data_IF_589411549369
#
_entry.id   IF_589411549369
#
_cell.length_a   1.000
_cell.length_b   1.000
_cell.length_c   1.000
_cell.angle_alpha   90.00
_cell.angle_beta   90.00
_cell.angle_gamma   90.00
#
_symmetry.space_group_name_H-M   'P 1'
#
loop_
_entity.id
_entity.type
_entity.pdbx_description
1 polymer ?
#
# COMPACT_ATOMS: atom_id res chain seq x y z
N UNK A 1 -38.60 2.87 -5.57
CA UNK A 1 -37.44 3.73 -4.87
C UNK A 1 -35.95 3.41 -5.41
N UNK A 2 -35.19 3.67 -5.97
CA UNK A 2 -34.12 3.12 -6.52
C UNK A 2 -33.23 3.19 -4.62
N UNK A 3 -32.54 2.34 -4.53
CA UNK A 3 -31.34 2.86 -3.12
C UNK A 3 -30.40 3.59 -4.05
N UNK A 4 -30.45 4.32 -4.05
CA UNK A 4 -28.90 5.80 -3.74
C UNK A 4 -27.87 4.75 -3.58
N UNK A 5 -26.93 4.23 -4.28
CA UNK A 5 -26.19 3.62 -4.52
C UNK A 5 -25.34 4.82 -3.42
N UNK A 6 -24.95 4.35 -2.02
CA UNK A 6 -24.08 5.55 -1.28
C UNK A 6 -22.59 4.95 -1.75
N UNK A 7 -21.92 6.26 -2.83
CA UNK A 7 -20.64 5.59 -3.40
C UNK A 7 -19.78 6.13 -2.17
N UNK A 8 -18.95 5.48 -1.84
CA UNK A 8 -18.03 5.87 -0.71
C UNK A 8 -16.97 6.12 -0.87
N UNK A 9 -16.43 7.38 -0.81
CA UNK A 9 -15.43 7.95 -1.12
C UNK A 9 -14.22 7.05 -0.86
N UNK A 10 -13.40 7.14 -1.86
CA UNK A 10 -12.23 6.39 -2.00
C UNK A 10 -10.59 7.45 -2.03
N UNK A 11 -9.74 6.70 -1.54
CA UNK A 11 -8.25 7.47 -2.38
C UNK A 11 -8.03 7.43 -3.99
N UNK A 12 -8.00 8.53 -4.10
CA UNK A 12 -6.98 8.62 -6.17
C UNK A 12 -5.64 9.33 -6.08
N UNK A 13 -5.48 8.39 -7.08
CA UNK A 13 -3.78 8.85 -7.42
C UNK A 13 -3.62 8.53 -9.03
N UNK A 14 -2.73 9.53 -9.57
CA UNK A 14 -2.50 9.45 -10.59
C UNK A 14 -2.41 7.90 -11.36
N UNK A 15 -2.95 7.98 -12.71
CA UNK A 15 -2.72 6.56 -12.93
C UNK A 15 -1.37 5.52 -13.26
N UNK A 16 -1.61 4.40 -12.59
CA UNK A 16 -0.20 3.39 -12.66
C UNK A 16 0.53 3.95 -11.37
N UNK A 17 0.64 4.88 -10.46
CA UNK A 17 1.80 5.14 -9.62
C UNK A 17 1.53 4.02 -8.81
N UNK A 18 0.36 4.07 -7.74
CA UNK A 18 0.25 2.68 -6.82
C UNK A 18 0.74 1.60 -7.21
N UNK A 19 0.41 1.19 -8.49
CA UNK A 19 1.13 -0.23 -8.88
C UNK A 19 2.50 -0.05 -8.85
N UNK A 20 3.22 0.76 -9.23
CA UNK A 20 4.35 1.09 -9.32
C UNK A 20 5.56 1.54 -8.59
N UNK A 21 4.57 2.08 -7.30
CA UNK A 21 4.95 1.93 -5.85
C UNK A 21 5.27 0.47 -5.40
N UNK A 22 3.98 -0.31 -5.01
CA UNK A 22 4.34 -1.31 -4.83
C UNK A 22 5.03 -2.81 -5.32
N UNK A 23 4.99 -2.46 -6.55
CA UNK A 23 6.48 -3.08 -7.43
C UNK A 23 7.24 -2.93 -7.46
N UNK A 24 7.95 -1.78 -6.68
CA UNK A 24 9.19 -0.83 -6.46
C UNK A 24 9.92 -1.50 -5.00
N UNK A 25 8.55 -1.73 -3.99
CA UNK A 25 8.76 -2.45 -2.95
C UNK A 25 8.72 -3.72 -3.18
N UNK A 26 8.02 -4.36 -3.48
CA UNK A 26 8.05 -5.89 -4.44
C UNK A 26 9.39 -6.28 -4.44
N UNK A 27 9.96 -5.79 -5.70
CA UNK A 27 11.60 -6.00 -6.50
C UNK A 27 12.13 -5.67 -5.44
N UNK A 28 12.45 -4.70 -4.88
CA UNK A 28 13.60 -4.18 -3.70
C UNK A 28 13.90 -4.49 -2.26
N UNK A 29 12.93 -5.91 -2.02
CA UNK A 29 12.93 -6.98 -0.67
C UNK A 29 13.48 -8.73 -1.50
N UNK A 30 13.66 -8.78 -2.74
CA UNK A 30 14.79 -9.93 -2.33
C UNK A 30 15.90 -10.00 -2.11
N UNK A 31 15.87 -11.03 -1.01
CA UNK A 31 17.16 -11.71 -0.33
C UNK A 31 17.47 -12.83 -1.24
N UNK A 32 18.74 -12.92 -0.88
CA UNK A 32 19.72 -13.88 -1.00
C UNK A 32 20.90 -14.69 -0.34
N UNK A 33 21.08 -15.66 0.13
CA UNK A 33 22.14 -16.24 1.20
C UNK A 33 22.45 -15.15 2.23
N UNK A 34 21.18 -14.20 2.71
CA UNK A 34 20.56 -13.53 3.97
C UNK A 34 21.51 -12.20 3.58
N UNK A 35 21.56 -12.05 2.18
CA UNK A 35 22.35 -10.39 1.87
C UNK A 35 20.56 -9.57 1.08
N UNK A 36 20.50 -8.38 1.10
CA UNK A 36 19.65 -7.66 0.48
C UNK A 36 20.30 -7.51 -0.93
N UNK A 37 18.93 -8.65 -1.87
CA UNK A 37 19.70 -8.46 -3.42
C UNK A 37 18.82 -7.51 -4.10
N UNK A 38 19.67 -6.33 -4.76
CA UNK A 38 19.53 -5.35 -5.44
C UNK A 38 18.63 -6.13 -7.41
N UNK A 39 17.26 -5.26 -7.59
CA UNK A 39 16.83 -5.74 -8.60
C UNK A 39 17.85 -5.18 -9.26
N UNK A 40 18.15 -6.05 -11.00
CA UNK A 40 19.39 -6.04 -12.05
C UNK A 40 18.81 -5.22 -12.86
N UNK A 41 17.33 -5.06 -13.24
CA UNK A 41 16.56 -4.38 -13.95
C UNK A 41 15.79 -2.30 -13.53
N UNK A 42 15.60 -2.03 -14.39
CA UNK A 42 14.60 -0.33 -14.18
C UNK A 42 14.07 -1.12 -13.62
N UNK A 43 13.72 0.05 -12.28
CA UNK A 43 12.23 -0.17 -11.44
C UNK A 43 12.35 1.23 -11.81
N UNK A 44 10.93 1.77 -12.14
CA UNK A 44 10.01 3.06 -11.99
C UNK A 44 10.01 3.68 -11.12
N UNK A 45 9.96 4.68 -10.89
CA UNK A 45 9.46 5.36 -9.30
C UNK A 45 7.91 6.10 -9.88
N UNK A 46 6.78 5.97 -8.60
CA UNK A 46 5.53 7.06 -9.33
C UNK A 46 6.05 8.50 -9.54
N UNK A 47 5.28 9.32 -9.92
CA UNK A 47 5.46 10.59 -10.54
C UNK A 47 5.38 11.26 -8.80
N UNK A 48 6.39 12.38 -9.17
CA UNK A 48 6.24 12.75 -7.73
C UNK A 48 5.10 14.29 -7.50
N UNK A 49 4.53 15.14 -8.54
CA UNK A 49 3.23 15.55 -8.60
C UNK A 49 2.45 15.51 -9.34
N UNK A 50 1.18 15.53 -8.86
CA UNK A 50 0.02 14.85 -10.17
C UNK A 50 -1.11 16.19 -9.74
N UNK A 51 -1.63 16.67 -10.48
CA UNK A 51 -3.02 17.44 -10.44
C UNK A 51 -3.70 16.59 -11.26
N UNK A 52 -5.75 16.88 -9.80
CA UNK A 52 -6.53 16.31 -9.90
C UNK A 52 -7.70 17.09 -10.00
N UNK A 53 -9.02 16.76 -11.19
CA UNK A 53 -9.35 17.54 -11.38
C UNK A 53 -10.86 17.10 -11.52
N UNK A 54 -12.41 17.79 -11.09
CA UNK A 54 -13.37 17.61 -10.67
C UNK A 54 -14.27 18.95 -11.64
N UNK A 55 -14.42 19.24 -13.02
CA UNK A 55 -15.49 20.22 -12.83
C UNK A 55 -17.01 20.09 -12.62
N UNK A 56 -17.43 21.49 -12.94
CA UNK A 56 -18.92 21.29 -13.07
C UNK A 56 -19.87 20.57 -11.74
N UNK A 57 -19.13 21.03 -10.65
CA UNK A 57 -19.68 20.37 -8.96
C UNK A 57 -20.73 21.20 -8.38
N UNK A 58 -21.85 20.52 -8.39
CA UNK A 58 -23.17 21.39 -7.65
C UNK A 58 -22.87 21.24 -6.57
N UNK A 59 -23.09 22.09 -5.70
CA UNK A 59 -23.15 22.17 -4.04
C UNK A 59 -24.55 22.98 -3.97
N UNK A 60 -25.56 21.90 -3.03
CA UNK A 60 -26.73 22.79 -3.33
C UNK A 60 -27.13 23.40 -2.05
N UNK A 61 -26.43 23.15 -0.78
CA UNK A 61 -26.62 23.91 0.30
C UNK A 61 -25.26 24.17 0.67
N UNK A 62 -25.02 25.17 1.49
CA UNK A 62 -23.80 25.39 2.50
C UNK A 62 -22.81 24.03 3.08
N UNK A 63 -21.66 23.72 3.00
CA UNK A 63 -21.06 22.56 3.34
C UNK A 63 -19.83 22.97 3.98
N UNK A 64 -18.87 22.40 4.49
CA UNK A 64 -17.40 22.57 5.12
C UNK A 64 -16.62 20.91 4.09
N UNK A 65 -15.71 21.16 3.75
CA UNK A 65 -15.03 19.89 2.76
C UNK A 65 -13.72 20.24 3.15
N UNK A 66 -12.95 19.04 2.89
CA UNK A 66 -11.39 18.90 3.06
C UNK A 66 -11.20 17.56 2.53
N UNK A 67 -9.79 18.50 1.73
CA UNK A 67 -9.02 17.58 0.12
C UNK A 67 -7.66 16.90 1.79
N UNK A 68 -8.13 15.48 1.78
CA UNK A 68 -6.96 14.83 2.58
C UNK A 68 -6.05 14.29 1.15
N UNK A 69 -4.37 14.69 2.20
CA UNK A 69 -3.22 13.90 1.37
C UNK A 69 -2.54 13.52 2.30
N UNK A 70 -1.55 13.18 1.93
CA UNK A 70 0.32 12.84 2.82
C UNK A 70 1.26 13.29 1.88
N UNK A 71 0.65 14.26 1.22
CA UNK A 71 1.80 15.02 0.34
C UNK A 71 1.55 16.59 0.64
N UNK A 72 2.29 17.56 -0.12
CA UNK A 72 1.73 18.67 -0.14
C UNK A 72 1.55 19.56 -1.33
N UNK A 73 0.62 20.28 -1.20
CA UNK A 73 0.64 21.23 -2.18
C UNK A 73 -0.72 22.22 -1.95
N UNK A 74 -1.62 22.65 -2.97
CA UNK A 74 -2.62 23.19 -2.68
C UNK A 74 -4.19 22.75 -3.57
N UNK A 75 -5.28 23.23 -3.31
CA UNK A 75 -6.55 22.99 -4.10
C UNK A 75 -6.61 24.18 -4.42
N UNK A 76 -7.41 24.15 -5.58
CA UNK A 76 -7.74 25.54 -5.98
C UNK A 76 -9.44 25.46 -6.77
N UNK A 77 -10.26 26.23 -6.18
CA UNK A 77 -11.80 26.41 -6.39
C UNK A 77 -12.29 27.31 -7.15
N UNK A 78 -12.63 27.61 -8.48
CA UNK A 78 -12.94 28.43 -9.01
C UNK A 78 -11.56 29.41 -9.28
N UNK A 79 -10.23 28.87 -9.37
CA UNK A 79 -9.14 29.44 -9.21
C UNK A 79 -8.75 30.24 -8.11
N UNK A 80 -9.30 29.98 -6.80
CA UNK A 80 -9.12 30.74 -5.54
C UNK A 80 -8.33 29.06 -4.84
N UNK A 81 -7.36 29.81 -4.30
CA UNK A 81 -6.42 28.72 -3.78
C UNK A 81 -6.75 28.50 -2.33
N UNK A 82 -6.88 27.52 -1.99
CA UNK A 82 -6.91 27.10 -0.34
C UNK A 82 -6.28 25.97 0.15
N UNK A 83 -5.40 26.03 1.24
CA UNK A 83 -4.93 24.83 1.70
C UNK A 83 -5.34 23.46 2.02
N UNK A 84 -4.87 22.36 1.30
CA UNK A 84 -4.72 20.97 1.73
C UNK A 84 -4.51 20.77 3.48
N UNK A 85 -5.78 19.54 3.41
CA UNK A 85 -5.81 18.95 5.07
C UNK A 85 -6.07 20.37 6.21
N UNK A 86 -7.14 21.38 5.30
CA UNK A 86 -8.15 22.36 6.38
C UNK A 86 -9.49 22.02 5.98
N UNK A 87 -10.09 22.79 6.55
CA UNK A 87 -10.95 22.37 6.60
C UNK A 87 -12.10 24.13 5.68
N UNK A 88 -12.54 24.04 4.36
CA UNK A 88 -13.23 24.86 3.20
C UNK A 88 -14.18 25.01 3.30
N UNK A 89 -15.31 26.04 3.98
CA UNK A 89 -16.70 26.60 3.95
C UNK A 89 -16.53 27.01 2.55
N UNK A 90 -17.53 26.55 1.94
CA UNK A 90 -18.43 27.07 0.27
C UNK A 90 -19.60 26.72 1.17
N UNK A 91 -20.29 27.85 0.02
CA UNK A 91 -21.27 27.73 0.02
C UNK A 91 -22.71 27.50 -1.37
N UNK A 92 -23.60 27.15 -1.56
CA UNK A 92 -24.35 26.47 -2.40
C UNK A 92 -23.72 27.26 -4.20
N UNK A 93 -22.95 26.63 -4.68
CA UNK A 93 -23.11 27.09 -6.09
C UNK A 93 -22.18 25.86 -6.58
N UNK A 94 -21.79 26.84 -7.90
CA UNK A 94 -21.23 25.21 -9.15
C UNK A 94 -19.64 25.68 -9.24
N UNK A 95 -18.88 24.55 -8.66
CA UNK A 95 -17.35 24.66 -8.44
C UNK A 95 -16.29 23.88 -9.72
N UNK A 96 -15.59 24.10 -10.17
CA UNK A 96 -14.24 23.76 -10.37
C UNK A 96 -13.53 23.79 -9.44
N UNK A 97 -12.56 22.07 -9.04
CA UNK A 97 -12.04 21.88 -8.43
C UNK A 97 -10.33 21.07 -8.82
N UNK A 98 -9.58 22.01 -9.04
CA UNK A 98 -7.58 21.59 -9.51
C UNK A 98 -7.14 21.32 -7.65
N UNK A 99 -6.59 20.20 -7.95
CA UNK A 99 -5.73 19.96 -6.66
C UNK A 99 -4.32 19.16 -7.19
N UNK A 100 -3.17 20.28 -7.10
CA UNK A 100 -2.20 19.82 -7.42
C UNK A 100 -1.10 19.83 -6.19
N UNK A 101 -0.72 19.00 -5.80
CA UNK A 101 0.07 18.32 -4.49
C UNK A 101 1.35 17.61 -5.65
N UNK A 102 2.36 17.03 -4.35
CA UNK A 102 3.45 16.60 -5.08
C UNK A 102 3.69 15.81 -3.28
N UNK A 103 4.65 14.33 -3.51
CA UNK A 103 5.00 13.86 -2.76
C UNK A 103 5.94 13.18 -2.54
N UNK A 104 7.01 13.18 -1.54
CA UNK A 104 8.28 12.54 -2.00
C UNK A 104 8.76 11.61 -1.19
N UNK A 105 7.71 10.60 -0.61
CA UNK A 105 7.93 9.37 0.11
C UNK A 105 7.45 8.60 -0.44
N UNK A 106 5.71 8.86 -0.99
CA UNK A 106 4.84 8.14 -1.67
C UNK A 106 4.58 8.30 -2.78
N UNK A 107 3.41 8.78 -2.93
CA UNK A 107 2.71 9.40 -4.77
C UNK A 107 1.51 10.02 -4.47
N UNK A 108 1.40 11.41 -5.22
CA UNK A 108 0.32 11.98 -4.83
C UNK A 108 -0.82 10.95 -5.25
N UNK A 109 -1.52 11.13 -3.69
CA UNK A 109 -2.93 10.96 -3.71
C UNK A 109 -4.15 11.94 -2.65
N UNK A 110 -4.91 11.97 -3.22
CA UNK A 110 -6.11 12.66 -2.52
C UNK A 110 -7.29 11.77 -2.08
N UNK A 111 -7.83 12.41 -1.07
CA UNK A 111 -9.18 12.23 -0.55
C UNK A 111 -9.96 12.97 0.02
N UNK A 112 -11.63 12.97 -0.76
CA UNK A 112 -12.38 13.96 -0.20
C UNK A 112 -13.41 13.27 0.29
N UNK A 113 -14.17 13.32 0.95
CA UNK A 113 -15.91 12.68 1.55
C UNK A 113 -16.65 13.87 2.00
N UNK A 114 -17.47 14.34 0.90
CA UNK A 114 -18.12 15.21 1.03
C UNK A 114 -19.63 14.53 -0.07
N UNK A 115 -20.71 15.17 0.79
CA UNK A 115 -21.82 14.86 0.25
C UNK A 115 -22.05 15.06 -1.32
N UNK A 116 -21.56 16.18 -1.88
CA UNK A 116 -21.60 16.83 -3.12
C UNK A 116 -20.69 16.60 -3.96
N UNK A 117 -19.46 16.17 -3.13
CA UNK A 117 -18.12 15.93 -3.76
C UNK A 117 -17.19 14.87 -3.24
N UNK A 118 -16.96 13.85 -3.47
CA UNK A 118 -16.40 12.77 -3.24
C UNK A 118 -15.46 11.87 -4.19
N UNK A 119 -14.39 11.86 -3.75
CA UNK A 119 -12.85 11.47 -5.08
C UNK A 119 -13.57 10.02 -5.18
N UNK A 120 -13.41 9.81 -6.57
CA UNK A 120 -13.76 8.25 -6.65
C UNK A 120 -13.61 8.37 -8.60
N UNK A 121 -13.79 7.22 -9.12
CA UNK A 121 -13.42 7.04 -10.11
C UNK A 121 -13.61 7.95 -11.52
N UNK A 122 -14.65 9.11 -11.27
CA UNK A 122 -15.30 9.89 -12.72
C UNK A 122 -14.19 11.27 -12.12
N UNK A 123 -13.35 11.17 -11.28
CA UNK A 123 -12.15 12.61 -11.54
C UNK A 123 -10.86 11.81 -12.60
N UNK A 124 -10.62 13.16 -12.88
CA UNK A 124 -9.02 12.65 -13.57
C UNK A 124 -7.85 13.53 -12.96
N UNK A 125 -6.58 12.62 -13.52
CA UNK A 125 -5.71 13.04 -13.11
C UNK A 125 -4.57 13.91 -14.22
N UNK A 126 -3.60 14.33 -13.93
CA UNK A 126 -2.29 14.84 -14.77
C UNK A 126 -1.02 14.75 -14.24
N UNK A 127 -0.01 14.41 -14.95
CA UNK A 127 1.17 14.48 -14.51
C UNK A 127 2.04 15.59 -15.70
N UNK A 128 3.22 16.26 -15.43
CA UNK A 128 3.68 17.36 -16.44
C UNK A 128 3.91 16.19 -17.55
N UNK A 129 4.08 15.34 -17.89
CA UNK A 129 4.38 14.89 -19.09
C UNK A 129 3.12 14.10 -20.28
N UNK A 130 2.26 13.85 -19.18
CA UNK A 130 1.15 13.38 -19.93
C UNK A 130 -0.27 14.37 -20.29
N UNK A 131 -1.68 13.59 -20.93
CA UNK A 131 -2.83 14.22 -21.09
C UNK A 131 -3.73 13.95 -19.76
N UNK A 132 -4.56 14.51 -19.87
CA UNK A 132 -5.67 14.18 -18.65
C UNK A 132 -5.91 12.46 -18.76
N UNK A 133 -5.96 11.74 -17.79
CA UNK A 133 -6.29 10.72 -17.41
C UNK A 133 -7.13 10.10 -16.27
N UNK A 134 -7.91 8.90 -16.40
CA UNK A 134 -8.67 8.51 -15.51
C UNK A 134 -7.87 8.42 -13.87
N UNK A 135 -8.40 8.71 -12.81
CA UNK A 135 -7.62 8.21 -11.44
C UNK A 135 -7.45 7.18 -11.47
N UNK A 136 -6.24 6.86 -10.88
CA UNK A 136 -6.47 4.96 -10.07
C UNK A 136 -6.80 5.18 -8.77
N UNK A 137 -7.73 4.06 -8.67
CA UNK A 137 -8.18 4.02 -7.06
C UNK A 137 -8.23 2.47 -6.49
N UNK A 138 -8.62 2.03 -5.28
CA UNK A 138 -8.47 0.82 -4.84
C UNK A 138 -9.84 0.74 -3.76
N UNK A 139 -10.89 0.01 -4.02
CA UNK A 139 -11.96 -0.34 -3.08
C UNK A 139 -11.82 -0.71 -1.98
N UNK A 140 -10.05 -0.71 -1.49
CA UNK A 140 -9.97 -1.04 0.29
C UNK A 140 -9.78 0.58 0.79
N UNK A 141 -9.35 1.37 -0.19
CA UNK A 141 -8.83 2.57 0.63
C UNK A 141 -9.91 3.13 0.82
N UNK A 142 -10.62 3.78 1.67
CA UNK A 142 -12.11 4.18 1.74
C UNK A 142 -12.67 5.41 2.72
N UNK A 143 -11.21 5.72 3.99
CA UNK A 143 -11.11 5.82 4.86
C UNK A 143 -9.83 7.16 4.96
N UNK A 144 -10.16 8.25 5.40
CA UNK A 144 -9.65 9.57 4.98
C UNK A 144 -7.82 9.03 6.27
N UNK A 145 -7.48 7.95 6.89
CA UNK A 145 -6.70 7.71 7.73
C UNK A 145 -5.85 6.71 7.26
N UNK A 146 -6.40 6.22 6.39
CA UNK A 146 -5.63 4.63 5.47
C UNK A 146 -4.31 5.03 5.20
N UNK A 147 -3.97 4.05 5.25
CA UNK A 147 -1.80 3.88 4.86
C UNK A 147 -2.20 3.59 3.41
N UNK A 148 -1.71 4.22 2.49
CA UNK A 148 -1.79 3.58 0.74
C UNK A 148 0.04 3.12 1.29
N UNK A 149 0.75 2.88 1.40
CA UNK A 149 2.28 1.84 1.47
C UNK A 149 2.40 0.90 2.16
N UNK A 150 0.84 0.79 2.62
CA UNK A 150 0.51 -0.97 2.85
C UNK A 150 -0.88 -1.40 2.13
N UNK A 151 0.04 -2.26 1.26
CA UNK A 151 -0.72 -3.30 0.15
C UNK A 151 -1.94 -4.10 1.02
N UNK A 152 -3.04 -4.27 0.36
CA UNK A 152 -4.51 -4.34 1.02
C UNK A 152 -4.62 -6.04 0.78
N UNK A 153 -3.79 -6.62 1.61
CA UNK A 153 -4.04 -8.45 1.49
C UNK A 153 -4.29 -8.85 2.98
N UNK A 154 -4.46 -10.32 2.83
CA UNK A 154 -5.37 -10.73 4.45
C UNK A 154 -3.66 -11.81 4.60
N UNK A 155 -3.86 -12.46 5.66
CA UNK A 155 -3.09 -13.58 6.03
C UNK A 155 -4.30 -14.62 6.52
N UNK A 156 -3.65 -15.81 6.33
CA UNK A 156 -4.15 -17.02 6.20
C UNK A 156 -3.32 -17.76 7.41
N UNK A 157 -4.03 -18.41 8.70
CA UNK A 157 -3.20 -19.41 9.54
C UNK A 157 -2.78 -20.24 8.53
N UNK A 158 -1.70 -20.91 8.49
CA UNK A 158 -1.53 -22.28 8.19
C UNK A 158 -0.32 -22.83 9.47
N UNK A 159 -0.87 -24.15 9.63
CA UNK A 159 0.11 -24.94 10.47
C UNK A 159 0.54 -26.21 9.36
N UNK A 160 1.63 -26.61 9.92
CA UNK A 160 2.21 -27.37 9.17
C UNK A 160 1.48 -28.78 9.20
N UNK A 161 1.39 -29.87 7.96
CA UNK A 161 0.59 -30.82 8.26
C UNK A 161 1.84 -31.83 8.89
N UNK A 162 3.31 -32.14 8.72
CA UNK A 162 3.47 -32.92 9.48
C UNK A 162 5.04 -32.41 9.69
N UNK A 163 5.65 -32.76 10.51
CA UNK A 163 7.23 -32.48 11.45
C UNK A 163 7.44 -33.77 11.77
N UNK A 164 9.35 -33.67 11.31
CA UNK A 164 9.77 -34.82 11.33
C UNK A 164 11.41 -34.23 12.42
N UNK A 165 11.36 -34.50 13.35
CA UNK A 165 12.81 -34.28 14.42
C UNK A 165 14.09 -34.75 13.68
N UNK A 166 14.71 -33.72 13.22
CA UNK A 166 15.82 -34.44 12.18
C UNK A 166 17.47 -33.21 12.66
N UNK A 167 18.51 -34.14 13.02
CA UNK A 167 19.71 -33.42 13.20
C UNK A 167 19.57 -32.39 14.11
N UNK A 168 18.97 -32.69 15.15
CA UNK A 168 18.62 -32.02 16.37
C UNK A 168 17.67 -30.52 15.96
N UNK A 169 17.20 -30.51 14.76
CA UNK A 169 16.20 -29.79 14.83
C UNK A 169 14.74 -30.03 14.45
N UNK A 170 13.92 -29.23 13.50
CA UNK A 170 12.41 -29.41 13.39
C UNK A 170 12.28 -29.22 12.12
N UNK A 171 11.91 -30.60 10.85
CA UNK A 171 11.53 -30.25 10.06
C UNK A 171 10.20 -30.06 9.72
N UNK A 172 9.67 -29.21 8.86
CA UNK A 172 8.10 -28.37 8.83
C UNK A 172 7.84 -29.05 7.22
N UNK A 173 6.64 -29.48 6.94
CA UNK A 173 5.83 -29.78 6.05
C UNK A 173 4.65 -29.04 5.47
N UNK A 174 4.25 -28.51 4.89
CA UNK A 174 3.00 -27.33 4.75
C UNK A 174 2.37 -27.95 3.23
N UNK A 175 2.58 -29.10 3.21
CA UNK A 175 2.11 -30.22 1.92
C UNK A 175 2.02 -29.63 0.13
N UNK A 176 2.42 -28.60 0.39
CA UNK A 176 2.30 -27.34 -1.07
C UNK A 176 3.42 -26.48 -0.28
N UNK A 177 3.65 -25.77 -2.03
CA UNK A 177 4.51 -24.63 -2.21
C UNK A 177 3.65 -23.35 -1.37
N UNK A 178 3.97 -22.45 -0.40
CA UNK A 178 3.47 -21.49 -0.20
C UNK A 178 4.61 -20.37 0.22
N UNK A 179 3.85 -19.09 0.03
CA UNK A 179 4.28 -18.04 0.72
C UNK A 179 3.80 -17.32 1.65
N UNK A 180 4.91 -17.23 2.42
CA UNK A 180 3.77 -17.41 4.00
C UNK A 180 5.16 -16.48 4.81
N UNK A 181 4.76 -15.84 5.74
CA UNK A 181 5.69 -15.28 6.91
C UNK A 181 5.52 -16.53 8.19
N UNK A 182 6.68 -16.81 8.63
CA UNK A 182 6.78 -17.61 9.69
C UNK A 182 6.90 -16.75 11.22
N UNK A 183 5.58 -17.63 11.73
CA UNK A 183 5.16 -16.81 13.04
C UNK A 183 5.70 -18.19 14.23
N UNK A 184 6.93 -17.98 14.92
CA UNK A 184 7.58 -18.72 15.79
C UNK A 184 6.75 -18.47 17.67
N UNK A 185 6.17 -19.62 18.49
CA UNK A 185 5.63 -19.02 19.09
C UNK A 185 6.47 -20.22 20.18
N UNK A 186 7.21 -19.68 21.23
CA UNK A 186 7.89 -20.35 21.72
C UNK A 186 8.12 -19.81 23.71
N UNK A 187 7.73 -20.82 24.60
CA UNK A 187 7.79 -20.16 26.10
C UNK A 187 9.41 -20.28 26.89
N UNK A 188 10.25 -20.71 25.29
CA UNK A 188 12.33 -20.49 25.61
C UNK A 188 12.63 -19.28 24.92
N UNK A 189 13.18 -18.72 25.04
CA UNK A 189 14.67 -17.85 24.01
C UNK A 189 14.20 -18.23 23.28
N UNK A 190 14.58 -18.07 22.32
CA UNK A 190 14.66 -18.06 20.58
C UNK A 190 16.29 -17.50 20.06
N UNK A 191 16.90 -16.40 20.94
CA UNK A 191 17.93 -15.88 20.09
C UNK A 191 18.84 -17.30 19.69
N UNK A 192 19.37 -17.11 18.58
CA UNK A 192 20.40 -18.02 17.97
C UNK A 192 19.77 -19.11 17.14
N UNK A 193 18.60 -19.26 17.30
CA UNK A 193 17.36 -19.77 16.30
C UNK A 193 17.79 -19.78 14.85
N UNK A 194 18.18 -20.70 14.25
CA UNK A 194 17.97 -20.71 12.54
C UNK A 194 17.24 -21.37 11.82
N UNK A 195 16.34 -20.40 11.07
CA UNK A 195 15.16 -20.80 10.37
C UNK A 195 15.68 -21.16 9.00
N UNK A 196 15.68 -22.36 7.96
CA UNK A 196 16.12 -22.86 6.79
C UNK A 196 14.63 -22.87 5.76
N UNK A 197 14.53 -22.47 4.87
CA UNK A 197 13.31 -22.64 3.94
C UNK A 197 13.85 -23.35 2.72
N UNK A 198 13.28 -24.18 2.09
CA UNK A 198 13.13 -24.80 0.75
C UNK A 198 12.38 -25.14 0.06
N UNK A 199 11.93 -25.16 -1.12
CA UNK A 199 11.35 -25.79 -2.29
C UNK A 199 11.01 -27.45 -1.96
N UNK A 200 12.17 -27.84 -1.94
CA UNK A 200 12.57 -29.27 -1.00
C UNK A 200 13.06 -29.38 -0.04
N UNK A 201 13.36 -30.80 0.15
CA UNK A 201 13.48 -31.42 1.97
C UNK A 201 15.40 -31.57 1.87
N UNK A 202 15.22 -31.41 0.23
CA UNK A 202 16.98 -31.36 0.33
C UNK A 202 17.58 -30.41 0.98
N UNK A 203 16.74 -29.34 0.20
CA UNK A 203 17.31 -27.59 0.10
C UNK A 203 17.25 -27.23 1.44
N UNK A 204 15.86 -27.41 2.23
CA UNK A 204 15.49 -27.27 3.83
C UNK A 204 16.54 -27.73 4.72
N UNK A 205 17.11 -29.02 4.59
CA UNK A 205 18.30 -29.80 5.06
C UNK A 205 19.61 -29.11 4.52
N UNK A 206 19.64 -28.10 3.63
CA UNK A 206 21.11 -28.01 3.18
C UNK A 206 21.44 -26.34 3.75
N UNK A 207 21.73 -26.22 5.23
CA UNK A 207 21.72 -25.21 5.81
C UNK A 207 23.00 -24.52 5.08
N UNK A 208 24.01 -24.71 4.63
CA UNK A 208 25.62 -23.74 3.65
C UNK A 208 24.59 -23.28 2.52
N UNK A 209 23.81 -24.35 1.45
CA UNK A 209 23.35 -24.09 0.23
C UNK A 209 21.84 -23.25 0.18
N UNK A 210 21.03 -23.18 1.27
CA UNK A 210 19.94 -22.91 1.41
C UNK A 210 19.50 -21.46 0.81
N UNK A 211 19.24 -21.32 0.18
CA UNK A 211 18.65 -20.04 -1.17
C UNK A 211 18.11 -18.70 0.33
N UNK A 212 17.55 -19.04 1.14
CA UNK A 212 16.68 -18.35 2.22
C UNK A 212 17.16 -18.84 3.36
N UNK A 213 17.05 -17.94 4.42
CA UNK A 213 17.42 -18.43 5.80
C UNK A 213 17.71 -17.13 6.72
N UNK A 214 16.94 -17.37 8.23
CA UNK A 214 16.98 -16.38 9.38
C UNK A 214 17.66 -16.81 10.17
N UNK A 215 18.51 -15.67 10.90
CA UNK A 215 18.51 -16.33 12.68
C UNK A 215 17.97 -15.79 13.32
N UNK A 216 17.22 -16.28 14.60
CA UNK A 216 16.42 -14.94 15.38
C UNK A 216 18.01 -14.35 16.06
N UNK A 217 17.74 -13.21 16.22
CA UNK A 217 18.70 -11.77 16.89
C UNK A 217 18.02 -11.17 17.63
N UNK A 218 16.60 -11.45 18.43
CA UNK A 218 16.10 -10.94 19.56
C UNK A 218 15.95 -11.90 21.00
N UNK A 219 15.62 -11.48 22.23
CA UNK A 219 14.89 -12.26 23.11
C UNK A 219 13.68 -11.72 23.09
N UNK A 220 12.96 -12.56 22.04
CA UNK A 220 11.72 -12.55 22.29
C UNK A 220 10.79 -13.83 21.50
N UNK A 221 9.80 -14.21 22.41
CA UNK A 221 8.51 -15.41 22.87
C UNK A 221 8.02 -15.29 21.62
N UNK A 222 7.78 -14.00 20.25
CA UNK A 222 7.12 -14.47 19.49
C UNK A 222 7.76 -13.35 18.42
N UNK A 223 7.83 -14.00 17.32
CA UNK A 223 9.10 -13.05 16.17
C UNK A 223 8.81 -13.64 14.53
N UNK A 224 8.32 -12.85 13.77
CA UNK A 224 7.66 -12.85 12.42
C UNK A 224 9.24 -12.86 11.49
N UNK A 225 9.15 -13.82 10.38
CA UNK A 225 10.37 -13.59 9.76
C UNK A 225 9.35 -14.07 8.03
N UNK A 226 9.90 -13.22 6.88
CA UNK A 226 8.93 -12.86 6.16
C UNK A 226 10.28 -12.14 4.74
#
# INVERSE_FOLDING_TARGET
MREAKMNRAKWIWYYNDYAIYHSMLLHCRRQELGCDYPCVWYVPRPELNATFQKKNVVIEQDTVLRCVTHGKGKMHINHVPYPVNKDIPLSKGTYDFYINIYDLDLFPAIFIDNEFVSTDESWEAYSIQDEWLPVGCEPAYTEANADLSVFPFCYEEQSAIAAELLNGGVLYDYGKETFAVVRLKSNRNLNGLRIVYGESKEEALDEKNAIVRDTVEEDRTEITYG
#
